data_IF_746678658342
#
_entry.id   IF_746678658342
#
_cell.length_a   1.000
_cell.length_b   1.000
_cell.length_c   1.000
_cell.angle_alpha   90.00
_cell.angle_beta   90.00
_cell.angle_gamma   90.00
#
_symmetry.space_group_name_H-M   'P 1'
#
loop_
_entity.id
_entity.type
_entity.pdbx_description
1 polymer ?
#
# COMPACT_ATOMS: atom_id res chain seq x y z
N UNK A 1 18.86 -17.88 -38.12
CA UNK A 1 19.02 -17.01 -36.84
C UNK A 1 18.63 -15.62 -36.95
N UNK A 2 17.25 -15.50 -36.61
CA UNK A 2 16.82 -13.79 -36.74
C UNK A 2 17.16 -13.66 -35.57
N UNK A 3 17.59 -12.06 -35.70
CA UNK A 3 18.09 -11.33 -34.03
C UNK A 3 17.20 -10.81 -33.87
N UNK A 4 16.09 -11.07 -32.98
CA UNK A 4 15.24 -10.26 -33.21
C UNK A 4 15.37 -8.92 -31.69
N UNK A 5 15.79 -7.57 -32.56
CA UNK A 5 16.48 -6.57 -32.03
C UNK A 5 14.86 -5.96 -31.38
N UNK A 6 15.24 -5.92 -29.58
CA UNK A 6 13.92 -5.32 -29.05
C UNK A 6 14.69 -4.02 -28.95
N UNK A 7 14.20 -3.24 -29.91
CA UNK A 7 14.27 -2.07 -29.42
C UNK A 7 13.45 -0.80 -28.26
N UNK A 8 14.25 -0.64 -27.19
CA UNK A 8 13.90 0.10 -26.04
C UNK A 8 12.59 1.21 -26.70
N UNK A 9 11.52 0.87 -26.52
CA UNK A 9 10.35 1.58 -26.75
C UNK A 9 10.70 3.14 -25.53
N UNK A 10 11.54 4.11 -25.85
CA UNK A 10 11.28 5.23 -24.65
C UNK A 10 9.76 5.73 -25.36
N UNK A 11 8.80 5.74 -24.11
CA UNK A 11 7.71 5.76 -24.44
C UNK A 11 8.11 7.28 -24.69
N UNK A 12 7.31 8.11 -25.54
CA UNK A 12 7.34 9.54 -25.92
C UNK A 12 6.76 10.46 -25.29
N UNK A 13 6.97 11.74 -25.22
CA UNK A 13 6.77 12.60 -23.89
C UNK A 13 5.24 12.55 -24.23
N UNK A 14 4.66 12.42 -25.25
CA UNK A 14 3.01 12.56 -25.60
C UNK A 14 2.63 11.61 -24.65
N UNK A 15 2.63 9.99 -25.14
CA UNK A 15 2.24 9.05 -24.30
C UNK A 15 2.57 9.51 -22.66
N UNK A 16 3.74 10.11 -21.96
CA UNK A 16 3.57 10.43 -20.37
C UNK A 16 2.41 10.97 -20.33
N UNK A 17 1.82 12.04 -21.00
CA UNK A 17 1.10 13.58 -21.05
C UNK A 17 -0.24 12.56 -21.39
N UNK A 18 -0.48 11.54 -21.81
CA UNK A 18 -1.82 11.07 -21.81
C UNK A 18 -1.98 10.11 -20.70
N UNK A 19 -1.34 9.76 -19.93
CA UNK A 19 -1.26 8.86 -18.73
C UNK A 19 -1.58 9.55 -17.59
N UNK A 20 -0.66 10.99 -17.97
CA UNK A 20 -0.91 11.92 -16.65
C UNK A 20 -2.52 12.46 -16.87
N UNK A 21 -2.74 12.76 -18.07
CA UNK A 21 -3.83 12.85 -17.93
C UNK A 21 -5.32 12.30 -17.97
N UNK A 22 -4.74 11.22 -18.31
CA UNK A 22 -5.98 9.93 -17.73
C UNK A 22 -6.50 9.69 -16.24
N UNK A 23 -4.82 9.84 -15.43
CA UNK A 23 -5.16 9.66 -13.79
C UNK A 23 -5.74 11.08 -13.37
N UNK A 24 -5.00 12.20 -13.70
CA UNK A 24 -6.09 13.68 -13.57
C UNK A 24 -7.37 13.42 -13.60
N UNK A 25 -8.30 12.64 -14.64
CA UNK A 25 -9.34 12.65 -15.13
C UNK A 25 -10.44 11.33 -13.90
N UNK A 26 -9.37 10.65 -13.98
CA UNK A 26 -10.43 9.58 -12.67
C UNK A 26 -10.18 10.37 -11.48
N UNK A 27 -9.26 10.92 -10.95
CA UNK A 27 -8.92 11.99 -9.71
C UNK A 27 -9.71 12.78 -9.68
N UNK A 28 -10.11 13.81 -11.14
CA UNK A 28 -11.57 14.42 -10.82
C UNK A 28 -12.84 13.50 -10.45
N UNK A 29 -12.83 12.64 -11.30
CA UNK A 29 -14.40 12.22 -11.57
C UNK A 29 -14.62 11.25 -10.20
N UNK A 30 -13.51 11.25 -9.35
CA UNK A 30 -13.58 10.55 -8.14
C UNK A 30 -13.66 11.42 -6.75
N UNK A 31 -13.02 12.33 -7.18
CA UNK A 31 -12.94 13.38 -6.27
C UNK A 31 -14.39 14.60 -6.08
N UNK A 32 -15.05 14.61 -7.08
CA UNK A 32 -16.24 15.28 -7.31
C UNK A 32 -17.13 15.18 -6.15
N UNK A 33 -17.50 13.53 -5.84
CA UNK A 33 -18.28 13.19 -4.68
C UNK A 33 -17.49 13.39 -3.65
N UNK A 34 -15.83 12.86 -3.51
CA UNK A 34 -15.21 12.72 -2.26
C UNK A 34 -14.43 13.98 -1.56
N UNK A 35 -14.94 14.98 -2.15
CA UNK A 35 -14.24 15.97 -1.86
C UNK A 35 -14.54 17.64 -2.79
N UNK A 36 -15.31 17.53 -2.97
CA UNK A 36 -15.72 18.83 -3.93
C UNK A 36 -17.24 18.65 -3.24
N UNK A 37 -18.19 17.89 -3.44
CA UNK A 37 -19.30 17.45 -2.32
C UNK A 37 -19.41 17.67 -1.01
N UNK A 38 -19.15 18.48 0.29
CA UNK A 38 -19.60 18.38 1.41
C UNK A 38 -20.99 18.72 2.05
N UNK A 39 -21.38 18.08 2.95
CA UNK A 39 -22.41 18.64 3.57
C UNK A 39 -21.87 19.54 5.14
N UNK A 40 -22.52 20.74 5.18
CA UNK A 40 -22.53 21.40 6.29
C UNK A 40 -23.22 22.15 6.90
N UNK A 41 -23.58 21.24 8.14
CA UNK A 41 -24.59 22.05 9.09
C UNK A 41 -24.44 23.08 9.25
N UNK A 42 -25.96 23.84 8.70
CA UNK A 42 -26.22 25.20 9.46
C UNK A 42 -27.30 25.53 9.69
N UNK A 43 -27.51 25.41 11.38
CA UNK A 43 -28.31 25.32 12.32
C UNK A 43 -29.48 24.79 11.55
N UNK A 44 -29.36 23.11 11.68
CA UNK A 44 -30.00 21.98 11.96
C UNK A 44 -30.65 21.54 10.51
N UNK A 45 -30.08 22.32 9.54
CA UNK A 45 -30.69 21.93 7.99
C UNK A 45 -28.92 21.53 7.22
N UNK A 46 -29.35 20.49 6.68
CA UNK A 46 -28.18 19.94 6.17
C UNK A 46 -27.87 20.59 4.46
N UNK A 47 -26.90 21.70 4.30
CA UNK A 47 -26.65 22.31 2.93
C UNK A 47 -25.59 21.65 2.43
N UNK A 48 -25.25 21.42 0.99
CA UNK A 48 -24.26 20.77 -0.20
C UNK A 48 -23.26 21.95 -0.22
N UNK A 49 -22.00 22.34 0.65
CA UNK A 49 -21.20 23.29 0.45
C UNK A 49 -19.98 22.60 -0.85
N UNK A 50 -20.17 23.54 -1.76
CA UNK A 50 -19.38 23.20 -2.95
C UNK A 50 -17.59 23.30 -2.50
N UNK A 51 -16.24 22.86 -2.50
CA UNK A 51 -15.04 23.28 -2.39
C UNK A 51 -15.01 22.70 -3.31
N UNK A 52 -14.74 23.48 -4.73
CA UNK A 52 -14.20 23.55 -6.11
C UNK A 52 -13.07 23.64 -5.67
N UNK A 53 -11.85 24.66 -5.02
CA UNK A 53 -10.14 25.11 -4.92
C UNK A 53 -9.83 23.22 -4.85
N UNK A 54 -10.42 22.98 -3.26
CA UNK A 54 -9.72 21.52 -2.71
C UNK A 54 -9.68 20.86 -4.07
N UNK A 55 -10.53 20.39 -4.60
CA UNK A 55 -11.01 20.08 -6.04
C UNK A 55 -10.09 19.91 -6.85
N UNK A 56 -9.73 21.07 -7.40
CA UNK A 56 -8.83 21.57 -8.37
C UNK A 56 -7.32 21.09 -7.53
N UNK A 57 -7.12 21.39 -6.92
CA UNK A 57 -5.86 21.29 -5.93
C UNK A 57 -5.35 19.93 -5.91
N UNK A 58 -6.46 18.92 -5.34
CA UNK A 58 -6.38 17.76 -5.72
C UNK A 58 -5.71 16.96 -7.11
N UNK A 59 -6.28 17.71 -7.78
CA UNK A 59 -6.51 16.74 -9.17
C UNK A 59 -4.78 17.55 -9.97
N UNK A 60 -4.75 18.56 -9.46
CA UNK A 60 -3.31 19.11 -10.21
C UNK A 60 -2.25 18.60 -9.29
N UNK A 61 -1.86 18.31 -7.86
CA UNK A 61 -1.02 17.33 -7.03
C UNK A 61 -1.12 15.70 -8.03
N UNK A 62 -2.41 15.06 -8.10
CA UNK A 62 -2.75 13.73 -8.70
C UNK A 62 -2.01 13.82 -10.01
N UNK A 63 -2.10 14.63 -11.05
CA UNK A 63 -1.13 15.31 -12.08
C UNK A 63 0.02 15.29 -12.21
N UNK A 64 0.49 16.43 -11.53
CA UNK A 64 2.03 16.70 -11.09
C UNK A 64 2.61 15.88 -10.15
N UNK A 65 2.53 14.69 -9.79
CA UNK A 65 2.83 13.54 -8.99
C UNK A 65 2.85 12.38 -9.69
N UNK A 66 2.10 12.15 -10.69
CA UNK A 66 2.19 11.32 -11.99
C UNK A 66 3.26 11.56 -12.63
N UNK A 67 2.95 12.57 -12.99
CA UNK A 67 4.10 13.17 -13.93
C UNK A 67 5.88 13.16 -13.51
N UNK A 68 5.95 13.76 -12.14
CA UNK A 68 7.12 13.67 -11.75
C UNK A 68 7.50 12.04 -11.80
N UNK A 69 6.75 11.04 -10.52
CA UNK A 69 7.24 9.83 -10.15
C UNK A 69 6.98 8.78 -11.67
N UNK A 70 6.58 9.01 -13.10
CA UNK A 70 7.18 8.60 -14.20
C UNK A 70 8.04 9.15 -14.72
N UNK A 71 8.45 10.00 -14.35
CA UNK A 71 10.26 10.66 -14.92
C UNK A 71 11.17 10.34 -14.42
N UNK A 72 10.61 10.24 -12.81
CA UNK A 72 12.21 9.67 -12.14
C UNK A 72 11.98 8.05 -12.27
N UNK A 73 10.70 7.46 -12.35
CA UNK A 73 10.86 6.16 -12.29
C UNK A 73 11.85 5.48 -14.06
N UNK A 74 11.28 6.37 -15.24
CA UNK A 74 12.03 5.96 -16.19
C UNK A 74 13.27 6.08 -16.25
N UNK A 75 13.73 7.38 -15.37
CA UNK A 75 15.20 7.87 -15.20
C UNK A 75 15.98 6.42 -14.47
N UNK A 76 15.24 6.05 -13.42
CA UNK A 76 15.77 5.16 -12.37
C UNK A 76 16.28 4.01 -13.13
N UNK A 77 15.16 3.22 -14.25
CA UNK A 77 15.19 2.13 -14.73
C UNK A 77 16.09 2.67 -16.01
N UNK A 78 16.35 3.47 -16.90
CA UNK A 78 16.99 3.90 -17.67
C UNK A 78 18.75 3.57 -16.81
N UNK A 79 18.84 3.93 -15.97
CA UNK A 79 20.51 4.23 -14.98
C UNK A 79 21.05 2.55 -14.71
N UNK A 80 19.29 1.82 -14.02
CA UNK A 80 19.23 0.23 -13.72
C UNK A 80 19.85 -0.59 -14.99
N UNK A 81 19.28 -0.32 -16.51
CA UNK A 81 19.43 -1.63 -17.73
C UNK A 81 20.39 -1.14 -17.83
N UNK A 82 21.39 0.64 -17.90
CA UNK A 82 22.73 0.83 -18.12
C UNK A 82 24.00 0.26 -17.48
N UNK A 83 23.01 -0.08 -15.92
CA UNK A 83 23.97 -0.88 -14.79
C UNK A 83 24.10 -2.26 -15.24
N UNK A 84 23.14 -2.87 -15.20
CA UNK A 84 23.37 -4.33 -15.68
C UNK A 84 23.91 -4.52 -16.66
N UNK A 85 23.57 -3.87 -17.78
CA UNK A 85 24.43 -4.04 -19.13
C UNK A 85 25.78 -3.98 -18.37
N UNK A 86 26.49 -3.19 -17.65
CA UNK A 86 27.41 -2.55 -17.47
C UNK A 86 28.23 -3.95 -15.75
N UNK A 87 27.24 -4.41 -15.33
CA UNK A 87 27.55 -5.94 -14.70
C UNK A 87 27.44 -6.64 -15.49
N UNK A 88 26.37 -6.90 -16.17
CA UNK A 88 26.61 -8.48 -17.03
C UNK A 88 27.84 -8.31 -17.92
N UNK A 89 28.60 -7.55 -18.51
CA UNK A 89 29.76 -7.61 -19.05
C UNK A 89 30.94 -7.78 -17.73
N UNK A 90 30.75 -7.32 -16.95
CA UNK A 90 31.92 -7.57 -15.63
C UNK A 90 31.62 -8.69 -14.82
N UNK A 91 30.53 -9.12 -14.42
CA UNK A 91 30.60 -9.49 -13.03
C UNK A 91 30.75 -11.34 -13.04
N UNK A 92 31.58 -11.62 -12.30
CA UNK A 92 31.29 -12.63 -11.44
C UNK A 92 30.05 -13.17 -10.66
N UNK A 93 29.71 -14.17 -10.45
CA UNK A 93 28.41 -14.73 -9.78
C UNK A 93 28.61 -14.44 -8.52
N UNK A 94 27.85 -13.20 -7.73
CA UNK A 94 27.89 -12.27 -6.45
C UNK A 94 26.99 -11.59 -5.85
N UNK A 95 26.23 -12.30 -5.10
CA UNK A 95 24.79 -11.69 -5.01
C UNK A 95 24.21 -10.25 -4.43
N UNK A 96 23.32 -9.60 -4.73
CA UNK A 96 22.74 -8.51 -4.53
C UNK A 96 22.91 -8.03 -3.72
N UNK A 97 23.81 -7.09 -3.09
CA UNK A 97 23.77 -6.22 -1.81
C UNK A 97 22.44 -4.99 -1.34
N UNK A 98 21.54 -5.12 -0.76
CA UNK A 98 20.32 -4.00 -0.42
C UNK A 98 21.10 -2.44 -0.56
N UNK A 99 20.61 -1.67 -1.33
CA UNK A 99 20.85 -0.44 -1.37
C UNK A 99 20.82 0.29 -0.27
N UNK A 100 22.06 0.97 0.59
CA UNK A 100 21.98 1.55 1.86
C UNK A 100 21.04 2.65 2.35
N UNK A 101 20.14 3.39 0.96
CA UNK A 101 19.11 4.34 1.28
C UNK A 101 17.73 3.72 1.03
N UNK A 102 17.41 2.37 1.24
CA UNK A 102 16.28 1.66 1.08
C UNK A 102 15.94 1.44 2.65
N UNK A 103 17.31 0.86 3.49
CA UNK A 103 17.57 0.74 4.76
C UNK A 103 17.23 1.90 5.75
N UNK A 104 17.29 3.16 5.28
CA UNK A 104 17.50 4.39 5.65
C UNK A 104 16.35 4.83 5.66
N UNK A 105 15.39 4.47 4.38
CA UNK A 105 13.93 4.76 4.19
C UNK A 105 13.40 3.81 5.13
N UNK A 106 13.61 2.55 5.85
CA UNK A 106 12.78 1.73 6.27
C UNK A 106 12.80 1.83 7.90
N UNK A 107 14.26 2.45 7.67
CA UNK A 107 14.79 3.20 9.29
C UNK A 107 13.61 4.15 9.58
N UNK A 108 13.99 5.04 8.83
CA UNK A 108 12.60 6.20 8.93
C UNK A 108 11.09 6.38 9.06
N UNK A 109 10.86 5.02 8.09
CA UNK A 109 9.33 4.72 7.71
C UNK A 109 8.96 3.92 9.74
N UNK A 110 10.06 3.55 10.22
CA UNK A 110 9.58 2.86 11.52
C UNK A 110 9.45 3.89 12.71
N UNK A 111 10.52 4.82 12.31
CA UNK A 111 10.28 6.17 13.46
C UNK A 111 9.47 7.13 13.34
N UNK A 112 9.05 7.37 12.10
CA UNK A 112 7.83 7.85 12.05
C UNK A 112 6.65 6.98 12.38
N UNK A 113 6.54 5.51 12.47
CA UNK A 113 4.79 4.82 12.55
C UNK A 113 5.44 4.76 14.21
N UNK A 114 6.23 5.21 15.14
CA UNK A 114 6.11 5.27 16.31
C UNK A 114 6.01 6.52 16.95
N UNK A 115 6.71 7.46 16.10
CA UNK A 115 6.49 8.63 16.57
C UNK A 115 5.02 9.15 16.85
N UNK A 116 4.59 8.79 15.52
CA UNK A 116 3.15 9.22 15.40
C UNK A 116 2.13 9.07 15.96
N UNK A 117 1.75 8.05 17.07
CA UNK A 117 1.05 7.86 18.34
C UNK A 117 1.32 8.47 19.32
N UNK A 118 2.28 9.09 19.72
CA UNK A 118 3.09 9.64 20.82
C UNK A 118 2.85 11.14 20.36
N UNK A 119 3.21 11.70 19.22
CA UNK A 119 2.72 13.06 18.89
C UNK A 119 1.51 13.61 18.74
N UNK A 120 0.65 12.99 18.15
CA UNK A 120 -0.79 12.95 17.75
C UNK A 120 -1.32 12.16 18.82
N UNK A 121 -1.35 12.14 19.46
CA UNK A 121 -2.13 10.99 20.90
C UNK A 121 -3.40 11.91 21.37
N UNK A 122 -3.28 12.93 21.45
CA UNK A 122 -4.99 13.66 21.53
C UNK A 122 -5.72 13.98 20.04
N UNK A 123 -5.41 13.44 18.89
CA UNK A 123 -6.23 13.56 17.79
C UNK A 123 -6.44 11.94 17.41
N UNK A 124 -7.63 11.42 17.99
CA UNK A 124 -7.98 9.98 17.84
C UNK A 124 -7.89 9.48 16.30
N UNK A 125 -8.43 10.69 15.76
CA UNK A 125 -8.58 10.49 13.78
C UNK A 125 -7.42 9.71 13.13
N UNK A 126 -6.55 10.79 13.55
CA UNK A 126 -5.23 10.95 13.29
C UNK A 126 -4.30 8.81 13.62
N UNK A 127 -4.50 8.82 14.75
CA UNK A 127 -4.04 7.16 15.27
C UNK A 127 -5.08 6.13 14.59
N UNK A 128 -6.62 6.15 14.61
CA UNK A 128 -7.28 5.14 13.82
C UNK A 128 -6.68 4.93 12.47
N UNK A 129 -7.14 6.27 12.07
CA UNK A 129 -6.72 5.89 10.17
C UNK A 129 -4.90 5.51 9.78
N UNK A 130 -3.98 6.30 10.81
CA UNK A 130 -2.90 5.33 11.12
C UNK A 130 -2.44 3.45 11.37
N UNK A 131 -3.66 3.60 12.04
CA UNK A 131 -3.38 1.67 12.68
C UNK A 131 -4.30 1.12 11.68
N UNK A 132 -5.20 1.67 10.88
CA UNK A 132 -6.11 1.08 9.91
C UNK A 132 -5.00 0.84 8.97
N UNK A 133 -4.67 1.90 8.23
CA UNK A 133 -3.40 1.68 7.48
C UNK A 133 -2.14 0.59 7.39
N UNK A 134 -1.47 0.71 8.97
CA UNK A 134 -0.95 0.07 9.32
C UNK A 134 -1.31 -1.73 9.22
N UNK A 135 -2.59 -2.19 9.62
CA UNK A 135 -3.49 -3.30 9.36
C UNK A 135 -3.38 -3.73 7.72
N UNK A 136 -3.55 -2.99 6.82
CA UNK A 136 -3.63 -3.22 5.49
C UNK A 136 -2.28 -2.83 4.54
N UNK A 137 -1.41 -3.16 5.57
CA UNK A 137 0.21 -3.07 5.31
C UNK A 137 0.17 -4.81 5.58
N UNK A 138 0.45 -4.58 6.95
CA UNK A 138 0.33 -6.16 7.74
C UNK A 138 -0.63 -7.35 6.37
N UNK A 139 -1.48 -7.00 5.80
CA UNK A 139 -2.43 -8.01 5.20
C UNK A 139 -1.52 -7.70 3.77
N UNK A 140 -1.53 -6.49 3.07
CA UNK A 140 -0.77 -7.22 1.83
C UNK A 140 0.63 -7.63 1.84
N UNK A 141 1.35 -7.27 3.11
CA UNK A 141 2.38 -8.11 3.47
C UNK A 141 2.63 -9.99 3.42
N UNK A 142 1.72 -9.48 4.15
CA UNK A 142 0.75 -11.32 4.29
C UNK A 142 0.37 -12.10 3.26
N UNK A 143 0.00 -11.05 2.04
CA UNK A 143 -0.58 -11.74 1.10
C UNK A 143 0.63 -11.91 -0.01
N UNK A 144 1.68 -10.97 -0.26
CA UNK A 144 3.03 -10.94 -0.40
C UNK A 144 4.03 -12.13 -0.34
N UNK A 145 3.40 -12.94 1.31
CA UNK A 145 4.01 -13.98 1.41
C UNK A 145 4.06 -15.06 1.17
N UNK A 146 2.32 -15.06 0.88
CA UNK A 146 1.84 -16.75 0.36
C UNK A 146 2.04 -16.54 -0.92
N UNK A 147 2.01 -15.46 -2.10
CA UNK A 147 2.04 -15.57 -3.56
C UNK A 147 3.52 -15.49 -3.85
N UNK A 148 4.27 -14.65 -3.28
CA UNK A 148 5.50 -14.73 -3.38
C UNK A 148 6.54 -15.80 -3.16
N UNK A 149 5.83 -16.66 -2.26
CA UNK A 149 6.79 -17.87 -2.13
C UNK A 149 6.32 -18.79 -2.18
N UNK A 150 5.16 -19.29 -2.05
CA UNK A 150 4.36 -20.41 -3.08
C UNK A 150 3.42 -20.43 -4.34
N UNK A 151 3.65 -19.37 -4.88
CA UNK A 151 3.58 -18.99 -6.05
C UNK A 151 2.00 -18.93 -6.48
N UNK A 152 1.15 -19.29 -5.64
CA UNK A 152 -0.27 -19.33 -5.48
C UNK A 152 -1.25 -18.26 -5.39
N UNK A 153 -2.18 -17.62 -5.87
CA UNK A 153 -3.25 -16.97 -5.06
C UNK A 153 -4.18 -17.37 -4.76
N UNK A 154 -3.92 -17.05 -2.96
CA UNK A 154 -4.94 -17.19 -1.93
C UNK A 154 -5.70 -16.20 -1.51
N UNK A 155 -6.90 -16.53 -1.85
CA UNK A 155 -7.93 -15.40 -1.45
C UNK A 155 -7.82 -15.65 -0.51
N UNK A 156 -8.39 -16.82 0.55
CA UNK A 156 -8.89 -17.23 1.54
C UNK A 156 -8.14 -16.52 2.59
N UNK A 157 -7.05 -15.47 2.05
CA UNK A 157 -6.26 -14.98 3.50
C UNK A 157 -7.02 -14.11 4.43
N UNK A 158 -8.03 -13.48 3.87
CA UNK A 158 -8.99 -12.28 4.74
C UNK A 158 -9.88 -12.97 5.87
N UNK A 159 -10.06 -14.21 5.60
CA UNK A 159 -10.67 -14.86 6.22
C UNK A 159 -10.50 -15.31 7.56
N UNK A 160 -8.81 -15.52 7.61
CA UNK A 160 -8.12 -16.13 8.54
C UNK A 160 -7.67 -14.87 9.64
N UNK A 161 -7.56 -13.74 8.70
CA UNK A 161 -7.25 -12.48 9.51
C UNK A 161 -8.66 -11.97 10.45
N UNK A 162 -9.69 -12.08 9.51
CA UNK A 162 -11.30 -11.72 10.34
C UNK A 162 -11.49 -13.02 11.40
N UNK A 163 -10.83 -13.95 11.48
CA UNK A 163 -10.87 -15.18 12.67
C UNK A 163 -10.11 -14.43 14.07
N UNK A 164 -8.97 -13.90 13.53
CA UNK A 164 -8.04 -13.93 14.51
C UNK A 164 -8.50 -12.26 15.16
N UNK A 165 -8.99 -11.27 13.91
CA UNK A 165 -9.50 -10.23 14.84
C UNK A 165 -10.68 -10.35 15.64
N UNK A 166 -11.93 -10.86 15.16
CA UNK A 166 -12.95 -11.35 15.99
C UNK A 166 -12.80 -11.69 16.90
N UNK A 167 -11.81 -12.80 17.67
CA UNK A 167 -11.88 -13.39 18.47
C UNK A 167 -10.88 -12.78 19.44
N UNK A 168 -9.86 -11.80 18.83
CA UNK A 168 -9.53 -10.84 19.62
C UNK A 168 -10.76 -9.64 20.14
N UNK A 169 -11.34 -9.53 19.29
CA UNK A 169 -12.53 -8.36 19.73
C UNK A 169 -13.45 -9.29 20.73
N UNK A 170 -13.24 -10.43 20.62
CA UNK A 170 -14.88 -10.38 21.81
C UNK A 170 -13.60 -11.09 23.31
N UNK A 171 -12.91 -11.70 23.11
CA UNK A 171 -11.65 -11.77 24.42
C UNK A 171 -11.42 -9.82 25.19
N UNK A 172 -10.97 -9.13 24.77
CA UNK A 172 -11.07 -7.75 24.99
C UNK A 172 -11.96 -7.58 25.40
N UNK A 173 -13.47 -7.36 24.48
CA UNK A 173 -14.22 -7.03 25.20
C UNK A 173 -15.58 -7.36 26.15
N UNK A 174 -15.70 -8.86 26.14
CA UNK A 174 -16.86 -9.67 26.82
C UNK A 174 -15.83 -9.98 27.89
N UNK A 175 -14.72 -10.55 27.92
CA UNK A 175 -13.79 -11.28 28.68
C UNK A 175 -12.81 -10.53 29.74
N UNK A 176 -12.88 -9.48 29.00
CA UNK A 176 -11.56 -8.32 29.89
C UNK A 176 -10.27 -8.53 29.22
N UNK A 177 -10.19 -9.20 28.94
CA UNK A 177 -8.24 -9.99 28.54
C UNK A 177 -7.59 -8.64 28.15
N UNK A 178 -6.29 -8.58 28.36
CA UNK A 178 -5.43 -7.67 27.94
C UNK A 178 -5.14 -8.04 26.61
N UNK A 179 -4.55 -6.64 26.09
CA UNK A 179 -3.98 -6.89 24.63
C UNK A 179 -2.61 -8.55 24.17
N UNK A 180 -1.86 -8.46 25.27
CA UNK A 180 -0.82 -9.99 25.61
C UNK A 180 -1.43 -10.88 25.55
N UNK A 181 -2.56 -11.04 25.96
CA UNK A 181 -3.48 -12.31 26.72
C UNK A 181 -4.35 -12.80 25.37
N UNK A 182 -4.74 -11.74 24.79
CA UNK A 182 -5.54 -12.10 23.86
C UNK A 182 -4.87 -12.20 22.69
N UNK A 183 -3.43 -11.89 22.42
CA UNK A 183 -2.95 -11.66 21.24
C UNK A 183 -2.68 -13.31 20.92
N UNK A 184 -1.73 -14.08 21.52
CA UNK A 184 -1.38 -15.85 21.26
C UNK A 184 -2.99 -16.52 21.13
N UNK A 185 -3.68 -16.58 21.35
CA UNK A 185 -5.06 -16.99 21.65
C UNK A 185 -5.72 -16.76 20.45
N UNK A 186 -5.86 -15.61 19.94
CA UNK A 186 -6.35 -14.77 18.78
C UNK A 186 -5.70 -15.35 17.59
N UNK A 187 -4.12 -15.53 17.88
CA UNK A 187 -3.51 -16.02 16.89
C UNK A 187 -3.04 -17.72 16.87
N UNK A 188 -3.29 -18.70 18.19
CA UNK A 188 -3.70 -19.83 17.84
C UNK A 188 -5.24 -20.29 17.26
N UNK A 189 -6.13 -19.52 17.34
CA UNK A 189 -7.64 -19.67 16.57
C UNK A 189 -7.37 -19.61 14.94
N UNK A 190 -6.82 -18.40 14.91
CA UNK A 190 -6.63 -18.59 13.21
C UNK A 190 -5.75 -19.22 12.59
N UNK A 191 -4.82 -20.21 13.36
CA UNK A 191 -3.70 -20.94 12.97
C UNK A 191 -4.90 -22.26 12.74
N UNK A 192 -5.52 -22.70 14.02
CA UNK A 192 -5.91 -24.11 14.24
C UNK A 192 -7.12 -23.95 12.71
N UNK A 193 -7.95 -22.44 12.11
CA UNK A 193 -8.94 -22.29 10.73
C UNK A 193 -8.20 -22.77 10.38
N UNK A 194 -6.78 -21.97 9.82
CA UNK A 194 -5.62 -22.67 9.08
C UNK A 194 -5.73 -23.88 8.40
N UNK A 195 -5.23 -24.39 9.71
CA UNK A 195 -4.83 -26.14 9.21
C UNK A 195 -6.19 -26.94 9.08
N UNK A 196 -6.94 -26.12 9.54
CA UNK A 196 -8.76 -26.82 9.52
C UNK A 196 -8.89 -27.05 7.75
N UNK A 197 -8.51 -25.64 7.61
CA UNK A 197 -9.30 -25.72 6.22
C UNK A 197 -8.25 -25.48 4.78
N UNK A 198 -6.94 -25.32 5.51
CA UNK A 198 -5.84 -26.24 4.28
C UNK A 198 -5.63 -27.72 4.33
N UNK A 199 -5.66 -28.00 5.29
CA UNK A 199 -6.05 -29.40 5.63
C UNK A 199 -6.07 -30.38 4.31
N UNK A 200 -8.02 -30.08 3.81
CA UNK A 200 -8.33 -30.94 2.56
C UNK A 200 -7.55 -30.56 1.35
N UNK A 201 -6.53 -29.51 1.28
CA UNK A 201 -6.08 -29.13 -0.01
C UNK A 201 -4.96 -29.81 -0.48
N UNK A 202 -4.11 -30.45 0.75
CA UNK A 202 -3.50 -31.41 0.50
C UNK A 202 -3.26 -32.92 0.00
N UNK A 203 -4.17 -33.24 -0.68
CA UNK A 203 -4.81 -34.36 -1.51
C UNK A 203 -5.25 -33.94 -2.41
#
# INVERSE_FOLDING_TARGET
MATFVLAPHSLSPATRLKDAAAVAFIALLLGIPMIGLTTVDQGGALRVATRWPTLFAFVAVAFAGRLILRYGIDQFKARQLTRERAEAAVAPVGGRAGSPLLTWVGWAALGIAVALPIIFSDNRYVVDTATTVLIYVMLGWGLNVVVGLAGLLDLGYVAFYAVGAYTYAILATQFGWGFWQALPVAGGMAATFGVILGWPTLR
#
